data_IF_783777223604
#
_entry.id   IF_783777223604
#
_cell.length_a   1.000
_cell.length_b   1.000
_cell.length_c   1.000
_cell.angle_alpha   90.00
_cell.angle_beta   90.00
_cell.angle_gamma   90.00
#
_symmetry.space_group_name_H-M   'P 1'
#
loop_
_entity.id
_entity.type
_entity.pdbx_description
1 polymer ?
#
# COMPACT_ATOMS: atom_id res chain seq x y z
N UNK A 1 -31.39 8.93 10.42
CA UNK A 1 -30.65 8.05 11.55
C UNK A 1 -29.03 8.13 11.36
N UNK A 2 -28.34 8.74 12.40
CA UNK A 2 -26.76 8.94 12.20
C UNK A 2 -26.25 8.29 12.65
N UNK A 3 -25.87 6.57 12.31
CA UNK A 3 -24.77 5.81 13.00
C UNK A 3 -24.06 6.84 13.68
N UNK A 4 -23.76 7.11 14.98
CA UNK A 4 -22.74 7.34 15.98
C UNK A 4 -21.43 6.11 15.59
N UNK A 5 -20.35 6.94 14.84
CA UNK A 5 -19.35 6.35 15.22
C UNK A 5 -18.61 5.85 16.39
N UNK A 6 -19.10 4.80 16.75
CA UNK A 6 -18.30 4.19 18.03
C UNK A 6 -16.84 3.64 17.78
N UNK A 7 -15.90 4.47 18.45
CA UNK A 7 -14.74 4.50 18.45
C UNK A 7 -14.00 3.26 18.58
N UNK A 8 -14.57 2.65 17.38
CA UNK A 8 -13.46 0.91 16.98
C UNK A 8 -12.27 1.47 15.80
N UNK A 9 -11.21 1.29 16.31
CA UNK A 9 -10.26 1.58 14.93
C UNK A 9 -10.57 0.29 13.82
N UNK A 10 -11.43 1.33 12.82
CA UNK A 10 -11.31 1.17 11.33
C UNK A 10 -10.23 0.90 10.66
N UNK A 11 -10.13 -0.10 9.92
CA UNK A 11 -8.96 0.41 8.78
C UNK A 11 -9.42 0.27 7.27
N UNK A 12 -9.08 1.00 6.84
CA UNK A 12 -9.34 1.79 5.53
C UNK A 12 -10.01 0.73 4.88
N UNK A 13 -9.48 -0.55 4.62
CA UNK A 13 -9.97 -1.96 4.01
C UNK A 13 -11.03 -2.20 4.38
N UNK A 14 -11.65 -2.06 5.35
CA UNK A 14 -13.06 -2.39 6.15
C UNK A 14 -14.18 -1.75 5.58
N UNK A 15 -13.89 -0.16 5.51
CA UNK A 15 -14.52 0.72 5.13
C UNK A 15 -14.92 0.48 3.47
N UNK A 16 -14.01 -0.08 2.87
CA UNK A 16 -14.45 -0.02 1.41
C UNK A 16 -15.22 -1.26 1.13
N UNK A 17 -14.56 -2.36 2.19
CA UNK A 17 -15.25 -4.02 1.91
C UNK A 17 -16.62 -3.85 2.04
N UNK A 18 -17.23 -3.35 3.02
CA UNK A 18 -18.80 -2.85 3.43
C UNK A 18 -19.33 -1.68 2.53
N UNK A 19 -18.71 -0.65 1.98
CA UNK A 19 -19.22 0.90 1.44
C UNK A 19 -18.64 0.61 -0.19
N UNK A 20 -17.83 -0.10 -0.56
CA UNK A 20 -17.57 0.13 -2.04
C UNK A 20 -18.45 0.37 -3.11
N UNK A 21 -19.12 -1.13 -2.75
CA UNK A 21 -20.53 -1.42 -4.45
C UNK A 21 -21.24 -0.62 -4.26
N UNK A 22 -21.89 -0.37 -2.81
CA UNK A 22 -22.89 1.30 -3.00
C UNK A 22 -22.67 2.31 -3.32
N UNK A 23 -20.86 2.73 -3.78
CA UNK A 23 -20.65 4.06 -3.86
C UNK A 23 -20.18 3.62 -5.24
N UNK A 24 -19.78 2.48 -6.36
CA UNK A 24 -20.07 2.32 -7.49
C UNK A 24 -21.19 2.22 -7.92
N UNK A 25 -21.95 2.18 -7.32
CA UNK A 25 -23.72 2.03 -7.98
C UNK A 25 -24.48 3.56 -8.35
N UNK A 26 -23.90 4.38 -7.12
CA UNK A 26 -24.17 5.68 -7.23
C UNK A 26 -23.29 6.37 -8.09
N UNK A 27 -21.78 6.78 -8.11
CA UNK A 27 -21.30 7.02 -8.98
C UNK A 27 -20.31 6.36 -10.05
N UNK A 28 -20.73 6.24 -11.19
CA UNK A 28 -20.32 5.54 -12.50
C UNK A 28 -19.76 5.84 -13.43
N UNK A 29 -19.01 7.64 -13.05
CA UNK A 29 -17.96 8.07 -13.51
C UNK A 29 -16.90 8.07 -12.73
N UNK A 30 -16.77 6.84 -11.94
CA UNK A 30 -15.09 6.31 -11.26
C UNK A 30 -14.18 5.93 -12.62
N UNK A 31 -12.91 6.73 -12.38
CA UNK A 31 -12.17 6.51 -13.52
C UNK A 31 -11.30 5.33 -13.10
N UNK A 32 -11.25 4.28 -14.56
CA UNK A 32 -10.79 3.00 -14.20
C UNK A 32 -9.26 2.87 -13.33
N UNK A 33 -8.51 3.85 -13.36
CA UNK A 33 -7.52 3.63 -12.76
C UNK A 33 -7.86 3.49 -11.06
N UNK A 34 -8.80 4.58 -10.69
CA UNK A 34 -9.05 4.02 -9.48
C UNK A 34 -9.95 2.97 -8.74
N UNK A 35 -10.90 2.31 -10.05
CA UNK A 35 -11.67 1.30 -9.53
C UNK A 35 -10.03 0.07 -9.15
N UNK A 36 -8.89 -0.04 -10.18
CA UNK A 36 -7.67 -0.74 -10.47
C UNK A 36 -7.13 -0.53 -8.53
N UNK A 37 -6.84 0.71 -8.39
CA UNK A 37 -6.67 0.86 -7.08
C UNK A 37 -7.18 0.37 -5.71
N UNK A 38 -8.42 0.45 -5.44
CA UNK A 38 -9.33 0.34 -4.87
C UNK A 38 -9.52 -1.22 -5.04
N UNK A 39 -9.40 -1.82 -6.25
CA UNK A 39 -9.63 -3.81 -6.20
C UNK A 39 -8.06 -4.22 -5.71
N UNK A 40 -7.03 -3.51 -6.01
CA UNK A 40 -5.85 -3.63 -5.12
C UNK A 40 -5.57 -3.98 -3.82
N UNK A 41 -6.10 -2.69 -3.32
CA UNK A 41 -6.26 -2.16 -1.86
C UNK A 41 -6.69 -3.54 -0.96
N UNK A 42 -8.06 -4.00 -1.44
CA UNK A 42 -8.97 -4.67 -0.73
C UNK A 42 -8.55 -6.30 -0.91
N UNK A 43 -7.74 -6.47 -2.05
CA UNK A 43 -7.07 -7.65 -2.47
C UNK A 43 -5.89 -7.84 -1.45
N UNK A 44 -5.15 -6.77 -0.69
CA UNK A 44 -4.24 -6.56 -0.26
C UNK A 44 -4.15 -7.74 0.73
N UNK A 45 -2.26 -8.62 0.74
CA UNK A 45 -2.20 -9.42 1.41
C UNK A 45 -2.62 -10.59 1.63
N UNK A 46 -3.79 -10.77 0.09
CA UNK A 46 -4.51 -12.05 0.11
C UNK A 46 -3.52 -12.75 -0.25
N UNK A 47 -3.12 -13.99 0.04
CA UNK A 47 -2.40 -15.33 -0.78
C UNK A 47 -3.22 -15.65 -1.84
N UNK A 48 -4.46 -15.52 -1.88
CA UNK A 48 -5.24 -16.57 -3.09
C UNK A 48 -5.38 -15.55 -3.95
N UNK A 49 -4.87 -14.22 -4.01
CA UNK A 49 -5.30 -13.28 -5.19
C UNK A 49 -4.40 -12.18 -5.75
N UNK A 50 -3.58 -12.75 -4.52
CA UNK A 50 -2.15 -11.65 -5.24
C UNK A 50 -1.09 -12.36 -5.27
N UNK A 51 -1.08 -13.96 -4.68
CA UNK A 51 0.23 -14.25 -4.19
C UNK A 51 0.83 -14.53 -3.02
N UNK A 52 1.59 -15.64 -3.17
CA UNK A 52 2.40 -15.59 -1.83
C UNK A 52 4.00 -15.62 -2.50
N UNK A 53 5.13 -15.90 -1.75
CA UNK A 53 6.56 -16.15 -1.44
C UNK A 53 6.54 -17.00 -0.50
N UNK A 54 6.71 -18.07 -0.44
CA UNK A 54 6.98 -19.34 0.59
C UNK A 54 8.53 -19.83 1.11
N UNK A 55 9.00 -19.72 1.93
CA UNK A 55 10.52 -19.41 2.82
C UNK A 55 10.31 -20.74 3.55
N UNK A 56 11.14 -21.51 3.26
CA UNK A 56 11.55 -22.75 3.93
C UNK A 56 13.00 -23.10 4.73
N UNK A 57 13.12 -23.14 5.72
CA UNK A 57 14.68 -23.23 6.43
C UNK A 57 15.08 -24.67 5.89
N UNK A 58 16.05 -24.61 4.83
CA UNK A 58 16.83 -26.09 4.03
C UNK A 58 16.99 -27.10 5.07
N UNK A 59 17.48 -26.82 6.47
CA UNK A 59 17.66 -27.66 7.69
C UNK A 59 16.40 -27.77 8.26
N UNK A 60 15.44 -27.28 8.26
CA UNK A 60 14.24 -27.55 8.68
C UNK A 60 12.62 -27.21 8.26
N UNK A 61 12.54 -28.76 7.56
CA UNK A 61 11.65 -28.87 6.12
C UNK A 61 9.92 -28.47 6.78
N UNK A 62 9.78 -28.37 8.03
CA UNK A 62 8.59 -28.06 8.73
C UNK A 62 8.71 -26.93 9.11
N UNK A 63 10.12 -25.77 9.14
CA UNK A 63 9.51 -24.66 9.34
C UNK A 63 9.33 -23.25 8.25
N UNK A 64 8.29 -23.40 8.01
CA UNK A 64 7.98 -22.54 6.31
C UNK A 64 7.16 -21.67 6.45
N UNK A 65 7.88 -20.14 6.33
CA UNK A 65 6.51 -19.07 6.56
C UNK A 65 6.18 -18.70 4.89
N UNK A 66 4.90 -18.55 5.02
CA UNK A 66 3.87 -17.75 3.79
C UNK A 66 4.27 -16.22 4.17
N UNK A 67 4.82 -15.67 3.02
CA UNK A 67 4.65 -14.41 3.08
C UNK A 67 3.61 -13.58 1.96
N UNK A 68 2.79 -13.29 2.16
CA UNK A 68 1.38 -12.59 1.33
C UNK A 68 1.89 -11.52 0.38
N UNK A 69 1.92 -11.30 -1.07
CA UNK A 69 2.51 -10.16 -1.47
C UNK A 69 1.32 -8.96 -1.35
N UNK A 70 1.75 -7.58 -1.75
CA UNK A 70 1.34 -6.59 -0.99
C UNK A 70 0.42 -5.75 -2.23
N UNK A 71 -0.92 -4.79 -2.46
CA UNK A 71 -0.89 -4.45 -3.25
C UNK A 71 -0.65 -3.38 -3.81
N UNK A 72 0.70 -2.55 -3.20
CA UNK A 72 1.62 -1.34 -3.54
C UNK A 72 0.48 -0.55 -3.93
N UNK A 73 -0.89 -0.22 -3.57
CA UNK A 73 -1.08 0.76 -3.81
C UNK A 73 -1.39 2.44 -3.46
N UNK A 74 -1.35 3.28 -3.74
CA UNK A 74 -1.24 4.48 -3.08
C UNK A 74 -2.59 4.77 -1.67
N UNK A 75 -3.66 4.05 -2.38
CA UNK A 75 -4.50 3.69 -1.47
C UNK A 75 -4.70 2.88 -0.12
N UNK A 76 -4.08 2.67 -0.61
CA UNK A 76 -3.42 1.07 0.82
C UNK A 76 -3.07 1.94 2.09
N UNK A 77 -3.33 1.67 2.98
CA UNK A 77 -2.91 2.47 4.37
C UNK A 77 -1.24 2.27 4.74
N UNK A 78 -1.13 0.90 4.55
CA UNK A 78 0.30 0.70 4.57
C UNK A 78 1.09 0.37 3.31
N UNK A 79 0.74 0.40 2.25
CA UNK A 79 1.47 0.37 1.14
C UNK A 79 1.51 1.69 0.78
N UNK A 80 0.97 2.58 0.78
CA UNK A 80 0.78 3.55 0.16
C UNK A 80 1.93 4.93 1.48
N UNK A 81 1.87 4.30 2.28
CA UNK A 81 3.26 4.91 3.20
C UNK A 81 4.35 4.73 2.73
N UNK A 82 4.80 3.82 2.43
CA UNK A 82 6.00 2.65 2.10
C UNK A 82 6.42 3.48 0.53
N UNK A 83 6.10 3.58 0.14
CA UNK A 83 5.51 4.06 -1.61
C UNK A 83 6.08 5.80 -1.29
N UNK A 84 5.58 6.52 -0.27
CA UNK A 84 5.45 8.24 0.21
C UNK A 84 7.25 8.02 0.45
N UNK A 85 7.72 7.04 1.59
CA UNK A 85 8.67 7.14 2.07
C UNK A 85 9.88 6.97 1.16
N UNK A 86 10.37 5.65 0.38
CA UNK A 86 10.66 5.73 -0.54
C UNK A 86 10.90 7.00 -1.74
N UNK A 87 10.37 7.30 -1.78
CA UNK A 87 10.22 8.85 -2.75
C UNK A 87 11.04 9.60 -1.99
N UNK A 88 10.61 10.13 -0.99
CA UNK A 88 10.86 11.24 0.16
C UNK A 88 12.78 10.57 0.14
N UNK A 89 13.28 9.45 0.57
CA UNK A 89 14.59 8.90 0.42
C UNK A 89 15.25 9.47 -0.67
N UNK A 90 14.26 9.28 -1.99
CA UNK A 90 14.80 9.48 -3.22
C UNK A 90 15.40 10.94 -3.16
N UNK A 91 13.96 12.02 -3.55
CA UNK A 91 14.23 12.96 -3.24
C UNK A 91 15.40 14.12 -2.49
N UNK A 92 15.62 13.28 -1.05
CA UNK A 92 16.63 13.67 -0.11
C UNK A 92 17.80 13.75 -0.56
N UNK A 93 17.93 12.08 -1.56
CA UNK A 93 19.68 11.70 -1.76
C UNK A 93 19.74 12.70 -2.98
N UNK A 94 18.70 12.79 -3.68
CA UNK A 94 19.14 14.05 -4.45
C UNK A 94 19.78 15.39 -4.66
N UNK A 95 19.26 16.36 -3.66
CA UNK A 95 19.19 17.17 -2.78
C UNK A 95 20.37 17.15 -2.12
N UNK A 96 21.11 16.26 -1.45
CA UNK A 96 21.94 15.72 -0.64
C UNK A 96 23.24 16.24 -1.86
N UNK A 97 23.20 15.18 -2.84
CA UNK A 97 24.50 15.10 -3.89
C UNK A 97 24.29 16.39 -4.70
N UNK A 98 23.47 17.16 -4.74
CA UNK A 98 23.80 18.73 -5.50
C UNK A 98 24.32 19.36 -4.54
N UNK A 99 23.81 19.47 -3.23
CA UNK A 99 24.74 20.41 -2.20
C UNK A 99 25.75 20.14 -2.16
N UNK A 100 26.46 18.77 -1.73
CA UNK A 100 27.61 18.21 -2.12
C UNK A 100 28.83 18.75 -3.14
N UNK A 101 28.19 18.77 -4.27
CA UNK A 101 29.02 19.18 -5.72
C UNK A 101 29.03 20.29 -5.62
N UNK A 102 27.78 21.51 -5.30
CA UNK A 102 28.26 22.48 -5.10
C UNK A 102 29.32 22.93 -4.56
N UNK A 103 29.63 22.18 -3.08
CA UNK A 103 30.38 22.63 -2.10
C UNK A 103 31.93 22.54 -2.91
N UNK A 104 32.17 21.41 -3.69
CA UNK A 104 33.35 21.03 -3.85
C UNK A 104 33.31 21.63 -5.04
N UNK A 105 32.90 22.59 -5.55
CA UNK A 105 33.26 23.85 -6.76
C UNK A 105 33.69 25.01 -6.56
N UNK A 106 33.81 25.31 -5.30
CA UNK A 106 34.01 26.68 -4.48
C UNK A 106 35.21 26.48 -3.07
N UNK A 107 35.81 25.45 -3.92
CA UNK A 107 37.30 24.98 -3.49
C UNK A 107 38.13 25.15 -4.60
#
# INVERSE_FOLDING_TARGET
>A
MIETITSKKYKIKQIFEGRWEEYRNIHSDIPKYILANVSKMLNCRDPKKLGYHKYCCPTHPNKCTVVPHTCKSRICSSCGVNSTNHYNTSLYWKIYKKTRNSSNQNN
#
